data_IF_409998783184
#
_entry.id   IF_409998783184
#
_cell.length_a   1.000
_cell.length_b   1.000
_cell.length_c   1.000
_cell.angle_alpha   90.00
_cell.angle_beta   90.00
_cell.angle_gamma   90.00
#
_symmetry.space_group_name_H-M   'P 1'
#
loop_
_entity.id
_entity.type
_entity.pdbx_description
1 polymer ?
#
# COMPACT_ATOMS: atom_id res chain seq x y z
N UNK A 1 -16.09 30.09 2.71
CA UNK A 1 -15.23 29.04 3.01
C UNK A 1 -15.06 28.45 2.17
N UNK A 2 -13.86 28.46 1.34
CA UNK A 2 -13.53 27.58 0.10
C UNK A 2 -13.23 25.91 0.02
N UNK A 3 -14.01 25.54 -0.20
CA UNK A 3 -13.43 24.01 0.13
C UNK A 3 -12.73 23.27 -0.54
N UNK A 4 -11.49 23.15 0.25
CA UNK A 4 -10.22 23.03 -0.36
C UNK A 4 -9.71 21.18 -0.45
N UNK A 5 -9.51 20.59 -1.39
CA UNK A 5 -9.32 19.14 -1.32
C UNK A 5 -7.76 19.01 -1.03
N UNK A 6 -7.42 17.86 -0.76
CA UNK A 6 -5.90 17.27 -1.18
C UNK A 6 -5.85 15.28 -0.89
N UNK A 7 -5.30 15.23 -2.12
CA UNK A 7 -4.72 14.00 -2.29
C UNK A 7 -3.21 13.75 -2.28
N UNK A 8 -3.27 12.53 -1.76
CA UNK A 8 -1.96 11.86 -1.82
C UNK A 8 -1.67 10.51 -1.84
N UNK A 9 -0.99 9.98 -2.50
CA UNK A 9 -0.61 8.30 -2.58
C UNK A 9 0.56 8.14 -1.53
N UNK A 10 0.40 7.18 -1.03
CA UNK A 10 1.06 6.23 -0.07
C UNK A 10 1.11 4.83 -0.31
N UNK A 11 2.21 4.09 -0.15
CA UNK A 11 2.52 2.91 -0.44
C UNK A 11 2.05 1.89 1.30
N UNK A 12 1.29 0.74 1.08
CA UNK A 12 0.48 0.01 2.36
C UNK A 12 1.22 -1.12 2.02
N UNK A 13 2.15 -1.38 3.26
CA UNK A 13 3.14 -2.63 3.02
C UNK A 13 2.25 -3.74 3.96
N UNK A 14 2.41 -4.58 3.84
CA UNK A 14 2.18 -6.17 4.49
C UNK A 14 3.36 -6.37 5.26
N UNK A 15 3.83 -5.74 6.41
CA UNK A 15 5.11 -6.02 7.49
C UNK A 15 3.97 -6.52 8.58
N UNK A 16 5.11 -7.83 9.01
CA UNK A 16 5.17 -8.29 10.26
C UNK A 16 5.96 -7.63 11.22
N UNK A 17 5.44 -6.58 12.12
CA UNK A 17 6.52 -6.28 12.63
C UNK A 17 6.43 -6.65 13.91
N UNK A 18 7.39 -7.12 14.57
CA UNK A 18 7.81 -7.84 15.97
C UNK A 18 7.59 -7.02 16.84
N UNK A 19 6.62 -7.07 17.92
CA UNK A 19 6.00 -7.11 18.99
C UNK A 19 7.23 -6.43 19.88
N UNK A 20 8.28 -7.45 19.61
CA UNK A 20 9.53 -7.29 20.96
C UNK A 20 10.73 -7.45 19.95
N UNK A 21 11.61 -6.13 20.77
CA UNK A 21 12.71 -5.90 20.14
C UNK A 21 13.72 -6.79 21.24
N UNK A 22 13.88 -7.06 22.00
CA UNK A 22 14.71 -7.70 23.08
C UNK A 22 14.27 -8.63 23.74
N UNK A 23 14.62 -9.75 24.40
CA UNK A 23 14.04 -11.31 24.93
C UNK A 23 15.14 -11.32 25.90
N UNK A 24 14.60 -11.70 26.99
CA UNK A 24 15.70 -12.97 27.56
C UNK A 24 16.27 -13.99 27.46
N UNK A 25 17.66 -13.90 27.70
CA UNK A 25 18.33 -14.94 27.28
C UNK A 25 17.70 -16.34 27.82
N UNK A 26 17.53 -17.20 26.22
CA UNK A 26 17.45 -18.54 26.62
C UNK A 26 16.01 -18.50 25.85
N UNK A 27 15.13 -17.27 25.64
CA UNK A 27 14.11 -16.92 24.65
C UNK A 27 13.93 -17.98 23.54
N UNK A 28 12.80 -18.66 23.18
CA UNK A 28 12.85 -19.20 21.70
C UNK A 28 12.96 -17.50 20.72
N UNK A 29 13.82 -17.58 19.81
CA UNK A 29 13.94 -16.45 18.78
C UNK A 29 13.17 -16.93 17.63
N UNK A 30 12.04 -16.16 17.16
CA UNK A 30 11.67 -15.93 15.90
C UNK A 30 12.49 -15.35 15.16
N UNK A 31 12.78 -15.87 14.16
CA UNK A 31 13.09 -15.32 13.11
C UNK A 31 12.19 -14.73 12.18
N UNK A 32 12.04 -13.43 11.95
CA UNK A 32 11.07 -12.79 11.03
C UNK A 32 12.26 -12.69 10.05
N UNK A 33 12.20 -13.58 8.85
CA UNK A 33 12.48 -13.45 7.79
C UNK A 33 11.88 -11.57 7.26
N UNK A 34 12.90 -10.61 6.71
CA UNK A 34 12.24 -10.10 6.54
C UNK A 34 12.24 -10.57 5.07
N UNK A 35 11.14 -10.77 3.97
CA UNK A 35 10.71 -11.48 3.49
C UNK A 35 10.99 -11.14 2.16
N UNK A 36 12.60 -10.89 1.56
CA UNK A 36 13.46 -10.60 -0.12
C UNK A 36 12.21 -10.81 -0.94
N UNK A 37 10.84 -11.09 -0.70
CA UNK A 37 9.69 -10.61 -2.16
C UNK A 37 9.41 -9.74 -2.10
N UNK A 38 9.73 -8.88 -3.23
CA UNK A 38 9.10 -7.86 -3.76
C UNK A 38 7.99 -7.61 -2.92
N UNK A 39 8.47 -6.33 -2.27
CA UNK A 39 6.91 -5.83 -0.84
C UNK A 39 5.90 -6.07 -2.17
N UNK A 40 5.17 -6.98 -1.64
CA UNK A 40 3.55 -6.91 -2.07
C UNK A 40 2.88 -5.26 -2.06
N UNK A 41 2.86 -4.69 -2.45
CA UNK A 41 2.39 -2.74 -2.04
C UNK A 41 1.36 -2.60 -2.52
N UNK A 42 0.65 -2.68 -2.28
CA UNK A 42 -1.09 -1.92 -2.30
C UNK A 42 -0.41 -0.68 -2.50
N UNK A 43 -1.46 0.26 -3.34
CA UNK A 43 -1.06 1.58 -3.29
C UNK A 43 -2.57 2.24 -2.70
N UNK A 44 -2.33 3.19 -1.89
CA UNK A 44 -3.65 3.87 -1.47
C UNK A 44 -3.58 5.21 -2.01
N UNK A 45 -4.84 5.43 -2.55
CA UNK A 45 -5.20 7.35 -2.79
C UNK A 45 -5.88 7.78 -1.66
N UNK A 46 -5.16 8.44 -1.05
CA UNK A 46 -5.97 8.74 0.21
C UNK A 46 -6.59 10.56 -0.03
N UNK A 47 -7.88 11.08 -0.08
CA UNK A 47 -8.59 12.09 -0.46
C UNK A 47 -9.38 12.49 0.69
N UNK A 48 -8.84 13.58 0.99
CA UNK A 48 -9.77 14.45 2.19
C UNK A 48 -10.40 15.92 2.35
N UNK A 49 -11.44 16.65 2.44
CA UNK A 49 -11.33 17.92 2.08
C UNK A 49 -11.10 18.52 3.57
N UNK A 50 -11.12 19.99 3.90
CA UNK A 50 -10.78 20.96 4.72
C UNK A 50 -11.63 20.89 5.73
N UNK A 51 -12.34 20.26 5.75
CA UNK A 51 -13.43 19.72 6.94
C UNK A 51 -12.87 19.12 7.66
N UNK A 52 -12.00 18.40 7.03
CA UNK A 52 -11.79 16.79 7.97
C UNK A 52 -12.57 15.39 7.20
N UNK A 53 -13.52 15.76 5.97
CA UNK A 53 -14.08 14.55 5.56
C UNK A 53 -13.31 13.77 4.72
N UNK A 54 -13.21 12.71 5.13
CA UNK A 54 -12.30 11.66 4.46
C UNK A 54 -13.05 11.05 3.23
N UNK A 55 -12.54 11.40 1.97
CA UNK A 55 -13.44 10.55 0.40
C UNK A 55 -13.20 9.31 0.41
N UNK A 56 -14.16 8.08 0.17
CA UNK A 56 -13.66 7.10 -0.66
C UNK A 56 -12.29 6.48 -0.39
N UNK A 57 -11.96 5.40 -0.17
CA UNK A 57 -10.60 5.18 -0.27
C UNK A 57 -10.51 4.35 -1.65
N UNK A 58 -9.35 4.72 -2.51
CA UNK A 58 -8.93 3.65 -3.82
C UNK A 58 -8.13 3.32 -3.80
N UNK A 59 -7.70 1.64 -3.71
CA UNK A 59 -6.49 0.76 -3.90
C UNK A 59 -6.28 0.68 -5.40
N UNK A 60 -4.76 1.22 -5.46
CA UNK A 60 -4.13 1.16 -7.25
C UNK A 60 -3.65 -0.29 -6.71
N UNK A 61 -4.06 -1.47 -7.05
CA UNK A 61 -3.31 -2.29 -7.13
C UNK A 61 -2.17 -3.06 -8.85
N UNK A 62 -1.58 -3.75 -8.21
CA UNK A 62 -0.53 -3.91 -9.96
C UNK A 62 -1.23 -5.08 -10.30
N UNK A 63 -1.01 -5.11 -11.77
CA UNK A 63 -1.58 -6.38 -11.80
C UNK A 63 -0.83 -6.94 -12.93
N UNK A 64 -0.71 -7.81 -13.40
CA UNK A 64 0.15 -8.40 -14.91
C UNK A 64 -0.55 -7.55 -16.00
N UNK A 65 0.89 -7.68 -17.69
CA UNK A 65 -0.36 -6.99 -18.59
C UNK A 65 -1.31 -7.56 -18.83
N UNK A 66 -2.24 -6.63 -19.07
CA UNK A 66 -3.17 -7.25 -20.25
C UNK A 66 -3.22 -8.58 -21.09
N UNK A 67 -3.86 -9.57 -21.53
CA UNK A 67 -3.32 -10.41 -22.48
C UNK A 67 -5.02 -9.93 -23.51
N UNK A 68 -6.09 -8.86 -23.48
CA UNK A 68 -6.84 -8.66 -24.49
C UNK A 68 -6.24 -7.52 -25.19
N UNK A 69 -6.14 -7.74 -26.53
CA UNK A 69 -5.66 -7.43 -27.67
C UNK A 69 -6.07 -5.73 -27.58
N UNK A 70 -7.56 -5.63 -27.51
CA UNK A 70 -8.26 -3.79 -27.20
C UNK A 70 -7.38 -3.09 -26.27
N UNK A 71 -7.28 -3.67 -25.26
CA UNK A 71 -6.96 -3.12 -23.70
C UNK A 71 -5.30 -2.76 -24.17
N UNK A 72 -4.83 -3.75 -24.91
CA UNK A 72 -3.31 -3.38 -24.65
C UNK A 72 -3.36 -2.40 -25.29
N UNK A 73 -4.01 -1.96 -26.92
CA UNK A 73 -3.54 -1.00 -27.15
C UNK A 73 -4.49 0.26 -27.12
N UNK A 74 -5.42 0.54 -26.25
CA UNK A 74 -5.64 1.53 -25.36
C UNK A 74 -4.58 2.19 -24.60
N UNK A 75 -4.45 1.25 -23.46
CA UNK A 75 -2.90 1.32 -22.74
C UNK A 75 -2.01 2.01 -23.71
N UNK A 76 -1.38 1.76 -24.66
CA UNK A 76 -0.54 2.28 -25.70
C UNK A 76 -0.50 3.69 -26.49
N UNK A 77 -1.94 4.21 -26.00
CA UNK A 77 -1.83 5.15 -26.57
C UNK A 77 -2.02 6.33 -26.03
#
# INVERSE_FOLDING_TARGET
>A
IDLVYNADQTGVNYEYLPTKTLNTAGDNTVWVKCGGKTKERATAMLLADSNGTKLPLFLVLRTAKSKVEAVVKENLT
#
